data_IF_424735521710
#
_entry.id   IF_424735521710
#
_cell.length_a   1.000
_cell.length_b   1.000
_cell.length_c   1.000
_cell.angle_alpha   90.00
_cell.angle_beta   90.00
_cell.angle_gamma   90.00
#
_symmetry.space_group_name_H-M   'P 1'
#
loop_
_entity.id
_entity.type
_entity.pdbx_description
1 polymer ?
#
# COMPACT_ATOMS: atom_id res chain seq x y z
N UNK A 1 13.19 0.64 -13.32
CA UNK A 1 12.19 -0.08 -12.46
C UNK A 1 11.32 -0.60 -13.65
N UNK A 2 11.30 -1.45 -13.74
CA UNK A 2 10.44 -2.41 -14.89
C UNK A 2 8.64 -2.30 -14.61
N UNK A 3 7.97 -2.15 -15.31
CA UNK A 3 6.79 -2.27 -15.31
C UNK A 3 5.72 -3.55 -15.05
N UNK A 4 5.47 -4.34 -14.51
CA UNK A 4 5.11 -5.75 -14.35
C UNK A 4 3.75 -6.17 -14.38
N UNK A 5 2.74 -7.07 -15.40
CA UNK A 5 2.46 -7.27 -15.38
C UNK A 5 1.63 -8.44 -15.01
N UNK A 6 0.55 -8.78 -14.49
CA UNK A 6 0.26 -10.31 -14.38
C UNK A 6 -1.29 -10.56 -14.18
N UNK A 7 -1.77 -11.53 -14.54
CA UNK A 7 -3.16 -12.06 -14.59
C UNK A 7 -3.56 -11.83 -13.14
N UNK A 8 -4.57 -11.56 -13.10
CA UNK A 8 -5.52 -11.41 -11.44
C UNK A 8 -6.22 -12.53 -11.36
N UNK A 9 -6.29 -13.57 -11.91
CA UNK A 9 -7.23 -14.48 -11.62
C UNK A 9 -6.18 -15.68 -11.28
N UNK A 10 -5.36 -16.21 -12.90
CA UNK A 10 -4.58 -17.21 -12.25
C UNK A 10 -3.00 -17.03 -11.74
N UNK A 11 -2.36 -15.44 -11.58
CA UNK A 11 -0.95 -15.38 -11.36
C UNK A 11 -0.16 -15.45 -11.75
N UNK A 12 -0.84 -15.65 -13.07
CA UNK A 12 0.45 -15.74 -14.26
C UNK A 12 1.33 -14.20 -14.70
N UNK A 13 2.54 -14.56 -14.58
CA UNK A 13 3.13 -13.09 -15.22
C UNK A 13 2.73 -13.25 -16.77
N UNK A 14 2.37 -12.33 -17.26
CA UNK A 14 1.64 -11.91 -18.69
C UNK A 14 3.40 -11.08 -19.28
N UNK A 15 3.85 -10.14 -18.81
CA UNK A 15 4.91 -9.38 -19.68
C UNK A 15 5.39 -8.61 -18.28
N UNK A 16 6.51 -8.31 -18.45
CA UNK A 16 7.59 -7.49 -17.64
C UNK A 16 8.06 -5.88 -18.72
N UNK A 17 7.82 -4.65 -18.64
CA UNK A 17 8.49 -3.52 -19.46
C UNK A 17 8.91 -3.38 -19.03
N UNK A 18 10.21 -3.52 -19.41
CA UNK A 18 11.41 -2.14 -18.92
C UNK A 18 11.41 -1.19 -18.21
N UNK A 19 10.53 -0.61 -19.00
CA UNK A 19 10.32 1.22 -18.57
C UNK A 19 9.06 1.48 -18.53
N UNK A 20 9.04 2.01 -17.40
CA UNK A 20 7.77 2.42 -16.77
C UNK A 20 7.55 3.53 -17.04
N UNK A 21 8.16 4.60 -17.69
CA UNK A 21 7.53 5.97 -17.73
C UNK A 21 6.17 5.75 -18.79
N UNK A 22 5.81 7.02 -18.28
CA UNK A 22 4.33 6.75 -19.66
C UNK A 22 4.24 6.43 -21.15
N UNK A 23 5.59 7.29 -21.63
CA UNK A 23 5.23 7.54 -23.21
C UNK A 23 5.61 6.07 -23.92
N UNK A 24 6.25 5.41 -23.21
CA UNK A 24 7.02 4.21 -23.65
C UNK A 24 6.00 2.97 -22.75
N UNK A 25 5.25 2.89 -21.98
CA UNK A 25 3.81 2.39 -21.91
C UNK A 25 2.80 2.76 -22.48
N UNK A 26 2.84 3.65 -22.96
CA UNK A 26 1.33 3.83 -24.42
C UNK A 26 1.91 3.60 -25.42
N UNK A 27 3.35 3.45 -25.66
CA UNK A 27 3.56 2.98 -26.90
C UNK A 27 3.52 1.30 -27.05
N UNK A 28 4.20 0.75 -25.55
CA UNK A 28 4.11 -0.30 -25.63
C UNK A 28 2.41 -1.14 -25.94
N UNK A 29 1.63 -0.37 -24.93
CA UNK A 29 0.35 -0.86 -25.10
C UNK A 29 -1.28 -0.73 -26.22
N UNK A 30 -0.08 0.50 -26.94
CA UNK A 30 -0.81 0.85 -28.33
C UNK A 30 -0.76 -0.01 -29.85
N UNK A 31 0.74 -1.14 -29.19
CA UNK A 31 0.80 -1.77 -30.40
C UNK A 31 -0.30 -2.96 -30.06
N UNK A 32 -1.16 -3.16 -29.44
CA UNK A 32 -2.76 -3.85 -29.24
C UNK A 32 -3.79 -3.37 -29.65
N UNK A 33 -4.37 -4.28 -30.91
CA UNK A 33 -5.67 -3.17 -31.45
C UNK A 33 -6.81 -2.55 -30.03
N UNK A 34 -7.50 -1.86 -30.96
CA UNK A 34 -8.34 -1.29 -29.99
C UNK A 34 -9.38 -1.86 -28.99
N UNK A 35 -9.50 -2.68 -30.38
CA UNK A 35 -10.84 -4.07 -29.64
C UNK A 35 -10.42 -4.69 -28.88
N UNK A 36 -8.96 -4.92 -28.68
CA UNK A 36 -8.65 -6.47 -28.25
C UNK A 36 -8.08 -5.07 -26.57
N UNK A 37 -8.09 -3.79 -26.68
CA UNK A 37 -8.14 -3.24 -25.63
C UNK A 37 -9.36 -2.94 -24.76
N UNK A 38 -10.24 -3.02 -25.91
CA UNK A 38 -12.06 -2.68 -25.05
C UNK A 38 -12.40 -3.83 -24.29
N UNK A 39 -11.69 -4.79 -24.43
CA UNK A 39 -11.87 -6.20 -23.80
C UNK A 39 -11.73 -6.56 -22.46
N UNK A 40 -10.74 -5.53 -22.09
CA UNK A 40 -10.39 -5.61 -20.81
C UNK A 40 -11.17 -4.69 -19.71
N UNK A 41 -11.74 -5.79 -18.73
CA UNK A 41 -12.61 -5.20 -17.83
C UNK A 41 -12.25 -4.28 -16.50
N UNK A 42 -11.30 -5.06 -15.99
CA UNK A 42 -10.66 -4.25 -14.75
C UNK A 42 -9.43 -4.26 -14.64
N UNK A 43 -8.97 -2.83 -14.47
CA UNK A 43 -7.04 -3.26 -14.55
C UNK A 43 -6.77 -2.64 -12.42
N UNK A 44 -6.17 -3.63 -11.96
CA UNK A 44 -5.64 -3.30 -10.55
C UNK A 44 -4.05 -2.35 -10.89
N UNK A 45 -4.13 -1.47 -10.14
CA UNK A 45 -3.15 -0.61 -9.91
C UNK A 45 -2.58 0.26 -9.23
N UNK A 46 -1.44 0.45 -8.68
CA UNK A 46 -0.93 1.57 -7.94
C UNK A 46 -1.56 2.96 -7.44
N UNK A 47 -1.41 3.44 -6.30
CA UNK A 47 -2.25 4.96 -6.40
C UNK A 47 -1.58 5.90 -6.99
N UNK A 48 -0.86 5.72 -8.11
CA UNK A 48 0.10 6.68 -8.74
C UNK A 48 -0.95 7.62 -10.34
N UNK A 49 -0.87 8.78 -9.63
CA UNK A 49 -2.27 9.51 -10.44
C UNK A 49 -1.82 9.44 -11.92
N UNK A 50 -0.88 9.91 -12.54
CA UNK A 50 -0.70 9.54 -13.84
C UNK A 50 -0.82 8.43 -14.72
N UNK A 51 -1.34 7.25 -13.78
CA UNK A 51 -1.27 5.86 -14.71
C UNK A 51 -3.08 6.06 -14.92
N UNK A 52 -4.00 6.84 -13.76
CA UNK A 52 -5.26 7.00 -14.05
C UNK A 52 -5.67 7.67 -15.56
N UNK A 53 -4.78 8.48 -15.83
CA UNK A 53 -4.43 9.04 -17.30
C UNK A 53 -4.99 8.38 -17.99
N UNK A 54 -3.13 7.22 -18.21
CA UNK A 54 -2.72 6.67 -19.34
C UNK A 54 -3.71 5.39 -19.52
N UNK A 55 -4.34 4.78 -18.72
CA UNK A 55 -5.63 3.53 -18.63
C UNK A 55 -6.65 4.26 -19.02
N UNK A 56 -7.13 5.18 -18.67
CA UNK A 56 -8.16 5.90 -19.31
C UNK A 56 -8.27 6.10 -21.10
N UNK A 57 -7.14 6.69 -20.95
CA UNK A 57 -6.87 6.47 -22.59
C UNK A 57 -6.34 5.49 -23.46
N UNK A 58 -5.93 4.25 -22.81
CA UNK A 58 -5.60 3.29 -23.58
C UNK A 58 -6.55 2.30 -23.54
N UNK A 59 -7.54 1.67 -22.09
CA UNK A 59 -8.44 1.02 -21.98
C UNK A 59 -9.61 1.68 -21.40
N UNK A 60 -10.71 2.33 -22.68
CA UNK A 60 -11.38 2.93 -22.74
C UNK A 60 -12.72 2.42 -21.66
N UNK A 61 -12.94 1.18 -21.82
CA UNK A 61 -13.86 0.25 -20.67
C UNK A 61 -13.81 0.08 -19.47
N UNK A 62 -12.54 -0.05 -19.03
CA UNK A 62 -11.69 -0.21 -18.32
C UNK A 62 -12.44 0.26 -16.72
N UNK A 63 -12.89 -0.87 -15.81
CA UNK A 63 -12.81 -0.20 -14.79
C UNK A 63 -11.63 -0.43 -13.35
N UNK A 64 -10.93 1.04 -12.96
CA UNK A 64 -9.80 0.80 -12.27
C UNK A 64 -9.92 0.80 -10.76
N UNK A 65 -9.27 -0.44 -10.53
CA UNK A 65 -9.17 -0.73 -8.93
C UNK A 65 -7.51 -0.51 -8.49
N UNK A 66 -7.86 0.17 -7.21
CA UNK A 66 -6.83 0.28 -6.41
C UNK A 66 -5.99 -1.32 -5.76
N UNK A 67 -5.21 -1.13 -6.00
CA UNK A 67 -4.11 -2.11 -5.26
C UNK A 67 -4.19 -1.92 -3.84
N UNK A 68 -4.87 -2.86 -3.04
CA UNK A 68 -5.12 -3.16 -1.52
C UNK A 68 -3.48 -3.22 -1.47
N UNK A 69 -2.64 -3.94 -1.77
CA UNK A 69 -1.59 -3.87 -1.02
C UNK A 69 -0.93 -2.54 -0.74
N UNK A 70 -0.70 -1.23 -1.53
CA UNK A 70 -0.51 -0.23 -1.72
C UNK A 70 -1.18 0.51 -0.89
N UNK A 71 -2.41 0.11 -0.50
CA UNK A 71 -3.33 0.85 0.73
C UNK A 71 -2.90 0.44 2.08
N UNK A 72 -2.66 -0.84 2.03
CA UNK A 72 -2.14 -1.72 3.10
C UNK A 72 -0.88 -1.16 3.99
N UNK A 73 0.01 -0.89 2.81
CA UNK A 73 1.20 -0.57 3.05
C UNK A 73 1.43 0.93 3.72
N UNK A 74 0.77 1.70 2.95
CA UNK A 74 0.30 3.44 2.83
C UNK A 74 0.09 3.62 4.50
N UNK A 75 -1.06 2.75 4.89
CA UNK A 75 -1.71 3.19 6.17
C UNK A 75 -0.50 2.50 7.52
N UNK A 76 0.34 1.68 7.05
CA UNK A 76 1.13 0.97 7.58
C UNK A 76 2.34 1.73 7.90
N UNK A 77 2.75 2.61 6.89
CA UNK A 77 4.13 3.50 6.95
C UNK A 77 3.32 4.81 7.69
N UNK A 78 2.21 5.32 7.03
CA UNK A 78 1.79 6.80 7.84
C UNK A 78 1.65 6.25 9.80
N UNK A 79 0.95 5.42 9.97
CA UNK A 79 1.25 4.61 11.21
C UNK A 79 1.81 4.72 12.33
N UNK A 80 3.51 4.38 11.54
CA UNK A 80 4.49 3.93 12.04
C UNK A 80 5.08 5.44 12.28
N UNK A 81 5.26 6.24 11.20
CA UNK A 81 5.46 7.92 11.23
C UNK A 81 4.82 8.67 12.21
N UNK A 82 3.30 8.43 12.20
CA UNK A 82 2.90 9.23 13.26
C UNK A 82 3.04 8.71 14.79
N UNK A 83 3.24 7.50 15.00
CA UNK A 83 3.36 7.02 16.54
C UNK A 83 5.34 7.33 16.88
N UNK A 84 6.37 7.61 16.08
CA UNK A 84 7.26 7.95 15.89
C UNK A 84 7.43 9.24 16.06
N UNK A 85 6.34 10.48 15.41
CA UNK A 85 5.86 11.54 15.88
C UNK A 85 5.69 11.95 17.01
N UNK A 86 4.76 10.93 17.47
CA UNK A 86 4.23 10.74 18.74
C UNK A 86 5.39 10.40 20.29
N UNK A 87 5.64 9.50 19.84
CA UNK A 87 7.12 9.52 20.82
C UNK A 87 7.95 9.90 20.94
N UNK A 88 8.32 11.10 20.08
CA UNK A 88 9.43 11.88 19.95
C UNK A 88 9.19 13.30 20.38
N UNK A 89 7.82 13.46 21.21
CA UNK A 89 7.44 14.60 21.76
C UNK A 89 7.55 14.03 23.45
N UNK A 90 7.81 12.94 24.04
CA UNK A 90 7.77 12.17 24.93
C UNK A 90 9.06 12.39 25.95
N UNK A 91 10.24 12.24 24.60
CA UNK A 91 11.53 12.59 24.75
C UNK A 91 11.48 13.75 25.74
N UNK A 92 12.63 13.72 26.48
CA UNK A 92 13.00 14.61 27.58
C UNK A 92 11.84 15.73 28.56
N UNK A 93 10.85 15.04 28.44
CA UNK A 93 9.63 15.91 29.13
C UNK A 93 9.34 15.39 30.78
N UNK A 94 10.12 14.46 31.15
CA UNK A 94 10.24 13.89 32.22
C UNK A 94 10.14 12.55 32.87
N UNK A 95 9.66 11.79 33.90
CA UNK A 95 9.74 10.56 34.19
C UNK A 95 8.28 10.09 33.66
N UNK A 96 7.01 10.71 34.12
CA UNK A 96 5.89 9.97 33.47
C UNK A 96 6.07 10.03 31.74
N UNK A 97 6.27 11.32 31.20
CA UNK A 97 6.18 10.86 29.81
C UNK A 97 7.39 10.10 29.57
N UNK A 98 8.50 9.85 29.89
CA UNK A 98 9.51 8.56 29.16
C UNK A 98 8.47 6.76 29.43
N UNK A 99 7.51 6.86 30.52
CA UNK A 99 7.11 5.59 30.42
C UNK A 99 5.89 5.29 29.68
N UNK A 100 5.39 6.21 29.32
CA UNK A 100 4.92 6.70 28.04
C UNK A 100 5.33 6.11 26.75
N UNK A 101 6.46 6.84 26.67
CA UNK A 101 7.72 6.11 25.02
C UNK A 101 8.41 4.98 25.81
N UNK A 102 8.58 4.26 26.35
CA UNK A 102 9.08 3.23 26.60
C UNK A 102 7.54 1.69 26.26
N UNK A 103 6.55 2.20 26.31
CA UNK A 103 5.24 1.97 26.25
C UNK A 103 5.24 1.57 24.39
N UNK A 104 5.08 2.49 24.23
CA UNK A 104 4.73 2.28 22.58
C UNK A 104 6.15 2.49 21.82
N UNK A 105 7.29 2.02 22.65
CA UNK A 105 8.56 1.42 21.94
C UNK A 105 8.40 -0.13 22.50
N UNK A 106 8.02 -0.40 22.88
CA UNK A 106 8.04 -1.84 23.85
C UNK A 106 6.94 -2.72 23.01
N UNK A 107 5.54 -2.08 22.65
CA UNK A 107 4.37 -2.77 22.55
C UNK A 107 3.71 -2.26 20.75
N UNK A 108 4.82 -1.73 19.82
CA UNK A 108 4.28 -1.15 18.62
C UNK A 108 4.00 -2.28 17.36
N UNK A 109 5.13 -3.41 17.95
CA UNK A 109 4.23 -4.29 17.17
C UNK A 109 2.76 -5.25 17.30
N UNK A 110 2.33 -4.83 18.50
CA UNK A 110 0.75 -4.84 18.86
C UNK A 110 -0.38 -3.87 17.61
N UNK A 111 0.39 -2.61 17.57
CA UNK A 111 -0.26 -1.60 16.73
C UNK A 111 -0.92 -2.14 15.85
N UNK A 112 0.73 -3.32 14.63
CA UNK A 112 0.50 -4.05 13.62
C UNK A 112 0.08 -4.99 13.43
N UNK A 113 -0.44 -6.06 14.29
CA UNK A 113 -0.56 -7.41 14.92
C UNK A 113 -1.91 -7.39 14.11
N UNK A 114 -2.48 -8.59 13.21
CA UNK A 114 -3.82 -8.56 12.60
C UNK A 114 -4.48 -8.95 13.82
N UNK A 115 -5.66 -8.14 13.76
CA UNK A 115 -6.65 -8.37 15.19
C UNK A 115 -7.34 -9.75 15.39
N UNK A 116 -7.41 -10.52 14.09
CA UNK A 116 -7.71 -11.90 14.63
C UNK A 116 -6.90 -12.70 15.04
N UNK A 117 -5.02 -12.21 15.71
CA UNK A 117 -4.29 -12.90 16.30
C UNK A 117 -4.14 -12.34 17.23
N UNK A 118 -4.83 -11.05 17.83
CA UNK A 118 -4.86 -10.17 19.41
C UNK A 118 -5.07 -11.38 20.03
N UNK A 119 -4.85 -11.60 21.61
CA UNK A 119 -5.30 -12.18 22.47
C UNK A 119 -5.71 -10.68 23.62
N UNK A 120 -7.05 -11.43 24.15
CA UNK A 120 -7.40 -10.01 25.08
C UNK A 120 -7.45 -10.90 26.28
N UNK A 121 -7.32 -12.11 26.55
CA UNK A 121 -7.38 -12.75 27.83
C UNK A 121 -5.72 -12.43 28.36
N UNK A 122 -5.07 -12.63 28.02
CA UNK A 122 -3.50 -12.18 28.20
C UNK A 122 -3.09 -11.08 27.93
N UNK A 123 -4.06 -9.86 28.76
CA UNK A 123 -3.52 -8.18 28.75
C UNK A 123 -1.98 -8.13 28.89
N UNK A 124 -1.10 -8.29 27.96
CA UNK A 124 0.61 -7.55 27.76
C UNK A 124 0.42 -6.14 28.81
N UNK A 125 -0.48 -6.05 29.38
CA UNK A 125 -0.08 -4.23 29.61
C UNK A 125 -0.65 -4.12 31.14
N UNK A 126 0.07 -4.00 32.40
CA UNK A 126 -0.37 -3.54 33.46
C UNK A 126 -0.60 -2.21 33.25
N UNK A 127 -2.24 -1.93 33.55
CA UNK A 127 -3.15 -0.73 33.56
C UNK A 127 -2.10 0.37 34.39
N UNK A 128 -1.90 1.59 34.07
CA UNK A 128 -1.35 2.73 34.59
C UNK A 128 -2.26 3.13 35.50
N UNK A 129 -1.97 2.71 36.84
CA UNK A 129 -2.15 2.95 38.15
C UNK A 129 -0.78 4.34 38.36
#
# INVERSE_FOLDING_TARGET
>A
MSFIMMDGQTKQLSDVVENRQLPFLERYFSRFPLSVRKMVKYIVCDMYAPYFSLIKKLFPTTQIILDRLHIVQLIGRTFLKHRIQRMDTFLHQGNTEAKKYRHLKKYWKLLQKNQLKLDFEKRLWHLFN
#
